data_IF_174116537384
#
_entry.id   IF_174116537384
#
_cell.length_a   1.000
_cell.length_b   1.000
_cell.length_c   1.000
_cell.angle_alpha   90.00
_cell.angle_beta   90.00
_cell.angle_gamma   90.00
#
_symmetry.space_group_name_H-M   'P 1'
#
loop_
_entity.id
_entity.type
_entity.pdbx_description
1 polymer ?
#
# COMPACT_ATOMS: atom_id res chain seq x y z
N UNK A 1 -18.30 -16.44 75.38
CA UNK A 1 -17.10 -16.67 74.86
C UNK A 1 -17.40 -17.57 73.62
N UNK A 2 -16.66 -17.02 72.56
CA UNK A 2 -16.49 -17.60 71.28
C UNK A 2 -15.24 -18.10 70.87
N UNK A 3 -14.58 -19.27 69.97
CA UNK A 3 -13.29 -19.33 69.84
C UNK A 3 -13.24 -20.56 68.72
N UNK A 4 -12.50 -20.76 67.99
CA UNK A 4 -11.91 -21.79 67.35
C UNK A 4 -10.24 -22.78 67.63
N UNK A 5 -10.41 -23.71 67.51
CA UNK A 5 -9.40 -24.96 67.55
C UNK A 5 -9.22 -25.51 65.96
N UNK A 6 -8.01 -26.01 65.71
CA UNK A 6 -7.95 -27.16 65.14
C UNK A 6 -7.56 -28.27 65.77
N UNK A 7 -8.14 -29.42 66.29
CA UNK A 7 -7.70 -30.52 66.46
C UNK A 7 -7.62 -32.07 65.46
N UNK A 8 -6.89 -32.46 65.73
CA UNK A 8 -6.62 -33.89 64.77
C UNK A 8 -7.42 -35.27 65.50
N UNK A 9 -8.41 -35.80 64.39
CA UNK A 9 -9.22 -37.13 65.12
C UNK A 9 -9.03 -37.87 64.05
N UNK A 10 -8.38 -39.15 64.34
CA UNK A 10 -8.28 -40.30 63.20
C UNK A 10 -7.78 -39.94 62.28
N UNK A 11 -6.94 -39.24 62.11
CA UNK A 11 -5.81 -38.78 61.25
C UNK A 11 -6.07 -37.46 60.66
N UNK A 12 -7.46 -37.14 60.82
CA UNK A 12 -7.87 -36.56 59.70
C UNK A 12 -7.98 -34.50 60.63
N UNK A 13 -7.86 -33.38 60.12
CA UNK A 13 -7.88 -32.23 60.55
C UNK A 13 -9.48 -31.87 60.66
N UNK A 14 -10.04 -31.24 62.10
CA UNK A 14 -11.07 -30.81 62.64
C UNK A 14 -11.46 -29.62 62.74
N UNK A 15 -11.12 -28.44 62.24
CA UNK A 15 -12.05 -26.97 62.98
C UNK A 15 -12.95 -27.34 63.71
N UNK A 16 -12.76 -26.78 65.02
CA UNK A 16 -13.84 -27.13 66.01
C UNK A 16 -14.40 -25.71 66.56
N UNK A 17 -15.50 -25.37 66.38
CA UNK A 17 -15.92 -23.82 66.81
C UNK A 17 -17.04 -24.45 67.83
N UNK A 18 -16.24 -23.57 69.00
CA UNK A 18 -17.55 -23.37 70.54
C UNK A 18 -17.75 -22.14 70.66
N UNK A 19 -19.08 -21.98 70.99
CA UNK A 19 -19.81 -20.91 71.11
C UNK A 19 -20.68 -20.91 72.22
N UNK A 20 -21.23 -19.92 73.27
CA UNK A 20 -21.57 -20.10 74.42
C UNK A 20 -22.76 -19.32 74.33
N UNK A 21 -24.17 -20.24 74.26
CA UNK A 21 -24.91 -19.99 74.19
C UNK A 21 -26.12 -18.69 74.92
N UNK A 22 -26.18 -17.55 74.57
CA UNK A 22 -26.70 -16.25 75.09
C UNK A 22 -27.61 -16.80 75.88
N UNK A 23 -28.51 -17.98 76.17
CA UNK A 23 -29.50 -17.74 76.59
C UNK A 23 -29.16 -19.06 78.08
N UNK A 24 -28.51 -19.48 78.15
CA UNK A 24 -27.97 -20.69 79.24
C UNK A 24 -26.45 -20.17 79.39
N UNK A 25 -26.36 -20.01 80.46
CA UNK A 25 -25.31 -19.56 81.61
C UNK A 25 -23.82 -20.94 81.41
N UNK A 26 -24.48 -22.23 81.14
CA UNK A 26 -23.30 -22.89 80.93
C UNK A 26 -23.22 -23.89 79.82
N UNK A 27 -23.75 -23.56 78.83
CA UNK A 27 -24.37 -24.45 77.48
C UNK A 27 -23.17 -23.96 76.14
N UNK A 28 -22.76 -24.59 75.86
CA UNK A 28 -21.91 -24.60 74.56
C UNK A 28 -22.25 -25.58 73.81
N UNK A 29 -22.21 -24.78 72.83
CA UNK A 29 -22.58 -25.41 71.37
C UNK A 29 -20.80 -25.51 70.47
N UNK A 30 -20.58 -26.94 69.92
CA UNK A 30 -19.51 -27.42 69.68
C UNK A 30 -19.85 -28.42 68.34
N UNK A 31 -19.54 -27.67 67.07
CA UNK A 31 -19.24 -27.79 65.81
C UNK A 31 -17.69 -28.56 65.49
N UNK A 32 -18.09 -29.37 64.62
CA UNK A 32 -16.95 -30.07 64.29
C UNK A 32 -16.88 -30.42 62.66
N UNK A 33 -16.39 -29.30 61.88
CA UNK A 33 -15.91 -29.25 60.62
C UNK A 33 -14.93 -29.71 60.33
N UNK A 34 -14.89 -31.28 59.58
CA UNK A 34 -13.59 -31.55 58.63
C UNK A 34 -12.91 -30.73 57.90
N UNK A 35 -11.45 -30.03 57.96
CA UNK A 35 -11.08 -29.45 57.41
C UNK A 35 -11.03 -29.56 55.50
N UNK A 36 -11.40 -30.74 55.74
CA UNK A 36 -11.25 -31.33 54.09
C UNK A 36 -12.25 -31.01 53.33
N UNK A 37 -13.26 -30.62 54.22
CA UNK A 37 -15.05 -30.45 53.26
C UNK A 37 -14.68 -28.86 53.10
N UNK A 38 -13.93 -27.79 53.71
CA UNK A 38 -13.79 -26.55 53.66
C UNK A 38 -12.76 -26.55 52.79
N UNK A 39 -11.75 -27.41 52.20
CA UNK A 39 -10.69 -27.39 51.18
C UNK A 39 -10.93 -27.51 50.04
N UNK A 40 -11.78 -28.73 50.07
CA UNK A 40 -12.80 -29.15 48.77
C UNK A 40 -13.06 -28.60 48.04
N UNK A 41 -13.68 -27.58 48.13
CA UNK A 41 -14.65 -26.58 46.98
C UNK A 41 -13.30 -25.09 46.84
N UNK A 42 -12.23 -25.14 48.05
CA UNK A 42 -11.35 -24.39 47.10
C UNK A 42 -10.28 -25.08 46.44
N UNK A 43 -9.98 -26.14 46.24
CA UNK A 43 -8.90 -26.77 45.60
C UNK A 43 -10.10 -27.08 43.98
N UNK A 44 -11.73 -27.25 43.82
CA UNK A 44 -12.05 -26.94 42.59
C UNK A 44 -11.86 -26.23 42.67
N UNK A 45 -12.11 -24.99 42.80
CA UNK A 45 -12.24 -23.86 42.31
C UNK A 45 -10.67 -22.96 41.71
N UNK A 46 -9.74 -23.45 42.69
CA UNK A 46 -8.61 -23.46 41.33
C UNK A 46 -8.08 -23.87 40.47
N UNK A 47 -8.91 -25.22 40.19
CA UNK A 47 -8.51 -26.40 39.65
C UNK A 47 -9.37 -25.66 37.98
N UNK A 48 -10.68 -25.34 38.00
CA UNK A 48 -11.49 -24.37 37.01
C UNK A 48 -10.02 -22.53 36.73
N UNK A 49 -10.08 -22.23 37.79
CA UNK A 49 -9.04 -20.46 37.27
C UNK A 49 -8.09 -21.20 36.67
N UNK A 50 -7.19 -22.25 37.10
CA UNK A 50 -6.11 -22.63 36.45
C UNK A 50 -6.52 -22.78 34.84
N UNK A 51 -7.72 -23.89 34.78
CA UNK A 51 -8.17 -24.38 33.65
C UNK A 51 -8.37 -23.02 32.74
N UNK A 52 -9.20 -22.29 33.11
CA UNK A 52 -9.79 -21.27 32.60
C UNK A 52 -8.18 -19.92 31.96
N UNK A 53 -7.39 -20.27 32.74
CA UNK A 53 -6.49 -19.29 32.83
C UNK A 53 -5.68 -19.38 31.18
N UNK A 54 -5.24 -20.83 31.48
CA UNK A 54 -4.40 -21.58 30.39
C UNK A 54 -5.57 -21.27 29.09
N UNK A 55 -6.69 -21.79 29.22
CA UNK A 55 -7.65 -21.72 28.09
C UNK A 55 -7.65 -20.07 27.56
N UNK A 56 -7.45 -19.28 28.02
CA UNK A 56 -8.02 -17.94 27.57
C UNK A 56 -6.35 -17.50 26.67
N UNK A 57 -5.37 -17.64 27.40
CA UNK A 57 -3.96 -17.58 27.15
C UNK A 57 -4.01 -18.08 25.82
N UNK A 58 -4.30 -19.85 25.55
CA UNK A 58 -4.27 -20.44 24.26
C UNK A 58 -5.44 -19.42 23.28
N UNK A 59 -6.56 -19.23 24.10
CA UNK A 59 -7.51 -18.60 23.04
C UNK A 59 -6.61 -17.39 22.12
N UNK A 60 -6.50 -16.82 23.19
CA UNK A 60 -5.41 -15.04 23.14
C UNK A 60 -4.61 -15.49 22.21
N UNK A 61 -3.60 -16.10 21.99
CA UNK A 61 -2.28 -16.53 21.46
C UNK A 61 -2.92 -17.17 19.63
N UNK A 62 -3.97 -17.72 19.81
CA UNK A 62 -4.68 -18.31 18.92
C UNK A 62 -5.58 -16.99 17.80
N UNK A 63 -6.06 -16.04 18.52
CA UNK A 63 -6.66 -15.39 17.90
C UNK A 63 -5.74 -13.89 17.46
N UNK A 64 -4.42 -13.83 18.10
CA UNK A 64 -3.53 -13.08 17.54
C UNK A 64 -2.75 -13.80 16.19
N UNK A 65 -2.12 -15.40 16.02
CA UNK A 65 -1.96 -15.66 14.97
C UNK A 65 -3.37 -15.55 13.78
N UNK A 66 -4.25 -15.55 13.85
CA UNK A 66 -5.77 -15.16 13.11
C UNK A 66 -5.16 -14.11 12.19
N UNK A 67 -5.52 -12.95 13.36
CA UNK A 67 -5.57 -11.42 13.09
C UNK A 67 -3.95 -10.95 12.06
N UNK A 68 -3.17 -11.74 12.46
CA UNK A 68 -1.73 -11.57 12.17
C UNK A 68 -2.02 -12.24 10.44
N UNK A 69 -2.11 -13.35 10.18
CA UNK A 69 -2.53 -13.94 9.13
C UNK A 69 -3.73 -13.35 7.94
N UNK A 70 -4.66 -13.08 8.69
CA UNK A 70 -5.73 -12.68 8.06
C UNK A 70 -5.88 -11.20 7.73
N UNK A 71 -5.01 -10.25 8.50
CA UNK A 71 -5.43 -8.90 8.52
C UNK A 71 -4.15 -8.22 7.90
N UNK A 72 -2.95 -8.62 9.00
CA UNK A 72 -1.69 -8.03 8.81
C UNK A 72 -0.89 -8.39 7.95
N UNK A 73 -0.62 -9.61 7.46
CA UNK A 73 -0.19 -9.94 6.23
C UNK A 73 -0.59 -9.53 4.99
N UNK A 74 -2.36 -9.15 4.31
CA UNK A 74 -2.79 -8.49 3.03
C UNK A 74 -2.78 -6.71 3.35
N UNK A 75 -2.55 -6.41 4.21
CA UNK A 75 -2.33 -5.02 4.75
C UNK A 75 -0.50 -4.60 4.45
N UNK A 76 0.56 -4.95 4.49
CA UNK A 76 1.90 -5.41 4.80
C UNK A 76 1.95 -5.54 2.76
N UNK A 77 1.49 -6.39 2.40
CA UNK A 77 1.48 -6.69 0.90
C UNK A 77 1.07 -5.62 -0.13
N UNK A 78 -0.46 -4.88 0.65
CA UNK A 78 -0.75 -3.91 -0.46
C UNK A 78 0.03 -2.47 0.03
N UNK A 79 0.78 -2.64 0.95
CA UNK A 79 1.40 -1.48 1.58
C UNK A 79 2.71 -1.75 0.75
N UNK A 80 3.18 -2.25 0.48
CA UNK A 80 4.33 -2.90 -0.78
C UNK A 80 3.93 -2.63 -1.72
N UNK A 81 2.84 -2.94 -2.59
CA UNK A 81 2.28 -2.82 -3.78
C UNK A 81 2.45 -1.36 -4.35
N UNK A 82 1.62 -0.27 -3.24
CA UNK A 82 1.89 1.08 -3.25
C UNK A 82 2.85 1.76 -3.03
N UNK A 83 3.90 1.54 -2.09
CA UNK A 83 5.45 1.44 -2.59
C UNK A 83 6.49 1.31 -4.00
N UNK A 84 5.57 0.52 -4.51
CA UNK A 84 6.19 -0.17 -5.81
C UNK A 84 5.81 0.50 -7.02
N UNK A 85 4.70 1.05 -7.23
CA UNK A 85 3.75 1.77 -8.10
C UNK A 85 4.42 4.00 -7.73
N UNK A 86 4.79 3.71 -6.52
CA UNK A 86 5.27 5.37 -6.39
C UNK A 86 6.75 5.52 -7.01
N UNK A 87 7.45 3.83 -6.58
CA UNK A 87 8.94 4.34 -6.88
C UNK A 87 8.95 3.69 -8.25
N UNK A 88 7.78 4.10 -9.24
CA UNK A 88 7.70 4.07 -11.13
C UNK A 88 7.68 2.63 -11.39
N UNK A 89 7.28 1.43 -10.50
CA UNK A 89 7.39 0.34 -11.00
C UNK A 89 5.49 0.03 -11.18
N UNK A 90 5.27 0.19 -12.38
CA UNK A 90 3.85 0.00 -12.54
C UNK A 90 3.34 -1.25 -13.22
N UNK A 91 4.05 -2.27 -13.39
CA UNK A 91 3.47 -3.65 -13.92
C UNK A 91 3.54 -4.61 -12.87
N UNK A 92 3.03 -3.78 -11.31
CA UNK A 92 3.18 -4.81 -10.00
C UNK A 92 1.85 -5.67 -10.15
N UNK A 93 1.43 -6.92 -9.81
CA UNK A 93 0.00 -7.36 -9.34
C UNK A 93 0.20 -8.04 -8.10
N UNK A 94 -0.45 -7.33 -7.56
CA UNK A 94 -1.18 -8.24 -5.94
C UNK A 94 -1.90 -9.51 -6.28
N UNK A 95 -1.31 -10.21 -5.52
CA UNK A 95 -2.32 -11.79 -5.31
C UNK A 95 -2.81 -12.35 -4.45
N UNK A 96 -4.36 -12.71 -3.90
CA UNK A 96 -4.16 -13.36 -2.77
C UNK A 96 -5.16 -14.19 -3.13
N UNK A 97 -4.74 -16.07 -2.39
CA UNK A 97 -5.33 -16.99 -2.61
C UNK A 97 -6.87 -16.58 -1.87
N UNK A 98 -6.96 -16.00 -0.86
CA UNK A 98 -8.49 -15.65 0.09
C UNK A 98 -9.23 -15.07 -1.12
N UNK A 99 -10.40 -15.57 -0.36
CA UNK A 99 -12.06 -14.72 -0.94
C UNK A 99 -12.83 -14.29 -0.07
N UNK A 100 -12.00 -13.27 0.13
CA UNK A 100 -12.33 -11.74 1.38
C UNK A 100 -12.36 -10.77 0.62
N UNK A 101 -12.71 -9.59 1.65
CA UNK A 101 -12.47 -8.21 1.50
C UNK A 101 -11.02 -7.62 0.79
N UNK A 102 -9.84 -8.06 1.14
CA UNK A 102 -8.79 -7.68 0.39
C UNK A 102 -8.58 -8.33 -0.76
N UNK A 103 -9.09 -9.44 -1.01
CA UNK A 103 -9.11 -9.68 -2.72
C UNK A 103 -9.71 -8.22 -3.72
N UNK A 104 -11.01 -8.19 -3.62
CA UNK A 104 -11.14 -6.59 -3.41
C UNK A 104 -10.79 -6.06 -3.51
N UNK A 105 -9.62 -5.29 -2.84
CA UNK A 105 -8.59 -4.49 -2.51
C UNK A 105 -7.57 -4.53 -3.13
N UNK A 106 -7.38 -5.73 -3.41
CA UNK A 106 -6.14 -6.19 -4.63
C UNK A 106 -6.46 -6.18 -5.77
N UNK A 107 -7.95 -6.99 -6.34
CA UNK A 107 -8.46 -6.65 -7.62
C UNK A 107 -8.37 -4.68 -7.86
N UNK A 108 -8.87 -4.29 -7.29
CA UNK A 108 -9.14 -2.75 -7.59
C UNK A 108 -7.26 -1.78 -7.57
N UNK A 109 -6.48 -2.80 -6.45
CA UNK A 109 -4.89 -1.79 -6.79
C UNK A 109 -4.23 -2.25 -8.02
N UNK A 110 -4.88 -3.08 -7.80
CA UNK A 110 -4.21 -4.00 -9.59
C UNK A 110 -4.68 -3.34 -10.80
N UNK A 111 -6.12 -3.47 -10.88
CA UNK A 111 -6.56 -1.87 -12.15
C UNK A 111 -5.61 -0.85 -12.02
N UNK A 112 -6.16 0.09 -11.04
CA UNK A 112 -5.68 1.22 -10.70
C UNK A 112 -3.69 1.28 -11.16
N UNK A 113 -3.29 0.00 -11.02
CA UNK A 113 -1.61 0.08 -11.43
C UNK A 113 -1.78 0.44 -12.74
N UNK A 114 -2.68 -0.98 -13.32
CA UNK A 114 -2.73 -0.83 -14.81
C UNK A 114 -2.86 0.15 -15.42
N UNK A 115 -3.84 1.03 -15.13
CA UNK A 115 -4.70 2.55 -15.45
C UNK A 115 -3.39 3.50 -15.67
N UNK A 116 -2.49 3.12 -14.80
CA UNK A 116 -1.29 4.43 -14.47
C UNK A 116 -0.88 3.97 -15.53
N UNK A 117 -0.42 2.85 -16.17
CA UNK A 117 0.66 2.50 -16.74
C UNK A 117 0.56 3.03 -17.89
N UNK A 118 -0.65 3.11 -18.47
CA UNK A 118 -1.67 2.64 -19.87
C UNK A 118 -1.26 4.80 -20.17
N UNK A 119 -1.85 5.42 -18.81
CA UNK A 119 -1.71 6.93 -19.06
C UNK A 119 -0.49 7.19 -19.03
N UNK A 120 0.47 6.62 -18.67
CA UNK A 120 2.18 7.04 -18.54
C UNK A 120 2.34 6.41 -20.04
N UNK A 121 2.47 5.52 -21.08
CA UNK A 121 2.38 5.56 -22.03
C UNK A 121 1.88 5.76 -22.86
N UNK A 122 0.28 6.36 -22.88
CA UNK A 122 -0.33 7.37 -23.38
C UNK A 122 0.38 8.61 -23.83
N UNK A 123 0.25 9.41 -22.69
CA UNK A 123 1.56 10.65 -22.47
C UNK A 123 2.41 10.60 -22.83
N UNK A 124 3.22 9.49 -23.08
CA UNK A 124 4.54 9.29 -23.58
C UNK A 124 4.33 9.08 -25.35
N UNK A 125 3.45 8.44 -25.76
CA UNK A 125 3.35 8.64 -27.37
C UNK A 125 2.81 10.02 -27.73
N UNK A 126 1.88 10.26 -27.25
CA UNK A 126 1.46 12.02 -27.32
C UNK A 126 2.62 12.43 -27.38
N UNK A 127 3.41 12.56 -26.61
CA UNK A 127 4.79 13.63 -26.68
C UNK A 127 5.50 13.28 -27.78
N UNK A 128 5.79 12.40 -28.04
CA UNK A 128 6.42 11.92 -29.16
C UNK A 128 5.76 12.12 -31.15
N UNK A 129 4.67 12.15 -30.82
CA UNK A 129 3.39 12.68 -31.82
C UNK A 129 3.50 14.59 -32.00
N UNK A 130 3.48 14.75 -30.72
CA UNK A 130 3.63 16.12 -30.66
C UNK A 130 5.25 16.99 -31.06
N UNK A 131 6.42 16.30 -30.68
CA UNK A 131 7.64 16.60 -31.37
C UNK A 131 7.75 16.13 -32.76
N UNK A 132 7.21 15.19 -33.04
CA UNK A 132 7.44 14.62 -34.72
C UNK A 132 6.37 15.49 -35.92
N UNK A 133 5.26 16.26 -34.87
CA UNK A 133 4.11 17.33 -35.64
C UNK A 133 5.46 18.46 -35.70
N UNK A 134 5.91 19.14 -34.56
CA UNK A 134 6.64 20.36 -34.57
C UNK A 134 7.96 20.17 -35.64
N UNK A 135 8.57 18.83 -35.44
CA UNK A 135 9.73 18.46 -36.58
C UNK A 135 8.89 18.77 -38.02
N UNK A 136 7.92 17.74 -38.47
CA UNK A 136 7.56 18.23 -39.59
C UNK A 136 7.35 19.70 -39.57
N UNK A 137 6.61 20.18 -39.13
CA UNK A 137 6.06 21.99 -39.03
C UNK A 137 7.32 22.72 -39.72
N UNK A 138 8.54 22.74 -39.00
CA UNK A 138 10.03 23.04 -38.68
C UNK A 138 10.68 22.53 -40.80
N UNK A 139 10.32 21.49 -40.81
CA UNK A 139 10.44 20.95 -42.20
C UNK A 139 9.94 21.76 -43.31
N UNK A 140 8.61 21.89 -42.97
CA UNK A 140 7.65 22.35 -44.39
C UNK A 140 7.56 24.18 -44.07
N UNK A 141 8.34 24.49 -43.65
CA UNK A 141 9.00 26.47 -43.91
C UNK A 141 10.05 26.18 -44.67
N UNK A 142 10.83 24.84 -44.91
CA UNK A 142 11.75 24.81 -45.67
C UNK A 142 11.54 24.12 -47.43
N UNK A 143 10.06 24.53 -48.06
CA UNK A 143 9.75 24.21 -49.19
C UNK A 143 10.81 23.39 -50.30
N UNK A 144 11.37 22.18 -50.31
CA UNK A 144 12.27 21.67 -51.34
C UNK A 144 12.11 22.10 -52.23
N UNK A 145 10.74 21.72 -53.08
CA UNK A 145 10.46 22.16 -54.57
C UNK A 145 11.16 23.83 -54.99
N UNK A 146 10.40 24.74 -53.76
CA UNK A 146 11.39 26.68 -54.12
C UNK A 146 12.55 26.13 -54.84
N UNK A 147 13.41 25.40 -53.74
CA UNK A 147 15.20 25.60 -53.56
C UNK A 147 15.09 25.02 -55.14
N UNK A 148 14.93 23.85 -55.15
CA UNK A 148 15.06 23.04 -56.80
C UNK A 148 14.69 24.17 -57.68
N UNK A 149 13.38 24.75 -57.89
CA UNK A 149 12.88 25.65 -58.67
C UNK A 149 13.93 26.80 -58.77
N UNK A 150 14.14 27.33 -57.48
CA UNK A 150 15.94 28.71 -57.78
C UNK A 150 16.53 27.93 -58.43
N UNK A 151 16.97 26.81 -58.23
CA UNK A 151 18.06 26.49 -58.79
C UNK A 151 18.00 26.14 -60.25
N UNK A 152 16.81 25.72 -60.58
CA UNK A 152 16.75 25.28 -62.06
C UNK A 152 16.65 26.58 -62.45
N UNK A 153 16.07 27.53 -61.89
CA UNK A 153 16.27 28.99 -62.67
C UNK A 153 17.51 29.70 -62.98
N UNK A 154 18.62 29.46 -61.82
CA UNK A 154 19.62 29.93 -61.77
C UNK A 154 20.39 29.69 -62.87
N UNK A 155 20.66 28.14 -63.19
CA UNK A 155 20.82 26.79 -64.46
C UNK A 155 20.38 27.85 -65.93
N UNK A 156 19.03 27.59 -66.01
CA UNK A 156 18.80 28.41 -67.05
C UNK A 156 19.17 29.69 -67.72
N UNK A 157 19.03 30.24 -66.54
CA UNK A 157 19.48 31.70 -66.54
C UNK A 157 21.01 32.39 -66.90
N UNK A 158 21.62 31.32 -66.25
CA UNK A 158 23.15 31.07 -66.48
C UNK A 158 23.82 30.59 -68.24
N UNK A 159 22.54 29.54 -68.67
CA UNK A 159 22.68 29.40 -70.04
C UNK A 159 22.44 30.22 -71.24
N UNK A 160 21.40 31.08 -70.82
CA UNK A 160 20.97 31.78 -71.19
C UNK A 160 22.04 33.14 -70.93
N UNK A 161 22.77 33.67 -70.59
CA UNK A 161 23.77 34.29 -70.23
C UNK A 161 23.35 35.77 -70.17
N UNK A 162 22.23 35.56 -69.25
CA UNK A 162 21.34 36.42 -68.06
C UNK A 162 21.89 36.68 -66.78
N UNK A 163 22.92 37.39 -66.64
CA UNK A 163 23.51 37.86 -65.56
C UNK A 163 23.13 38.10 -64.30
N UNK A 164 22.52 39.19 -64.79
CA UNK A 164 21.53 40.50 -63.99
C UNK A 164 21.02 39.49 -62.88
N UNK A 165 19.99 38.07 -63.55
CA UNK A 165 18.17 37.43 -63.24
C UNK A 165 19.37 36.30 -62.54
N UNK A 166 20.68 35.73 -62.60
CA UNK A 166 21.15 34.99 -62.02
C UNK A 166 21.53 35.67 -60.09
N UNK A 167 22.12 36.93 -60.42
CA UNK A 167 22.16 37.79 -59.07
C UNK A 167 21.29 37.95 -58.45
N UNK A 168 19.71 38.41 -58.76
CA UNK A 168 18.58 39.01 -58.27
C UNK A 168 18.04 37.66 -57.50
N UNK A 169 17.85 36.23 -58.04
CA UNK A 169 17.95 35.41 -57.61
C UNK A 169 18.65 34.91 -56.40
N UNK A 170 19.81 34.90 -56.71
CA UNK A 170 21.04 34.61 -55.29
C UNK A 170 20.59 35.40 -54.44
N UNK A 171 20.78 36.74 -54.35
CA UNK A 171 20.38 37.50 -53.55
C UNK A 171 18.94 37.24 -52.64
N UNK A 172 18.09 37.26 -53.60
CA UNK A 172 16.97 36.88 -53.27
C UNK A 172 16.33 35.41 -52.39
N UNK A 173 17.28 34.59 -52.78
CA UNK A 173 17.34 33.05 -52.01
C UNK A 173 18.29 33.28 -50.65
N UNK A 174 19.08 33.90 -50.77
CA UNK A 174 20.05 34.38 -49.90
C UNK A 174 18.97 35.36 -48.56
N UNK A 175 18.34 36.03 -48.64
CA UNK A 175 16.97 36.77 -48.32
C UNK A 175 16.12 36.36 -47.30
N UNK A 176 15.70 35.10 -48.13
CA UNK A 176 14.68 34.00 -47.79
C UNK A 176 14.91 33.11 -47.11
N UNK A 177 16.64 32.41 -46.85
CA UNK A 177 16.80 31.86 -45.80
C UNK A 177 17.33 32.40 -44.57
N UNK A 178 17.91 33.67 -44.76
CA UNK A 178 18.27 34.31 -43.17
C UNK A 178 16.99 34.95 -42.69
N UNK A 179 15.79 34.85 -43.07
CA UNK A 179 14.67 35.15 -42.40
C UNK A 179 14.01 33.92 -42.38
N UNK A 180 14.24 32.78 -42.92
CA UNK A 180 13.45 31.31 -42.29
C UNK A 180 14.39 31.17 -40.92
N UNK A 181 15.80 31.24 -40.99
CA UNK A 181 16.69 31.02 -39.57
C UNK A 181 16.11 31.86 -38.52
N UNK A 182 15.83 33.17 -38.82
CA UNK A 182 15.89 34.16 -38.07
C UNK A 182 14.61 34.11 -37.31
N UNK A 183 13.33 33.77 -37.70
CA UNK A 183 12.69 32.95 -37.26
C UNK A 183 12.27 31.71 -36.08
N UNK A 184 13.08 30.92 -36.99
CA UNK A 184 13.75 30.00 -35.95
C UNK A 184 13.94 29.98 -34.44
N UNK A 185 15.00 31.05 -34.16
CA UNK A 185 15.72 31.74 -33.21
C UNK A 185 14.94 32.56 -31.85
N UNK A 186 13.63 33.23 -32.45
CA UNK A 186 12.64 33.61 -31.57
C UNK A 186 11.47 32.92 -30.61
N UNK A 187 11.45 31.44 -31.98
CA UNK A 187 10.42 30.92 -30.58
C UNK A 187 11.30 29.63 -29.70
N UNK A 188 12.88 29.75 -29.39
CA UNK A 188 13.01 29.53 -28.35
C UNK A 188 13.43 30.00 -27.02
N UNK A 189 13.01 30.97 -27.10
CA UNK A 189 13.78 31.42 -25.84
C UNK A 189 12.20 31.74 -24.73
#
# INVERSE_FOLDING_TARGET
MSGNRLIKLDGEQYLVNFSALSNFKDWYIVDYTPISEVLNPIYANQRLYYFSSVFLLLFSILLALLLYRDVQIPIRKLLWGVRKITSGQYSITLRQESNDEFMYLFDRFNEMSKEIKELIERVYMEQIRSKEAKLRQLHSQIQPHFLYNSLAFIKSMTELDEKQAVIDMSISLSRYFRQTIKFENTYTT
#
